data_IF_532918802950
#
_entry.id   IF_532918802950
#
_cell.length_a   1.000
_cell.length_b   1.000
_cell.length_c   1.000
_cell.angle_alpha   90.00
_cell.angle_beta   90.00
_cell.angle_gamma   90.00
#
_symmetry.space_group_name_H-M   'P 1'
#
loop_
_entity.id
_entity.type
_entity.pdbx_description
1 polymer ?
#
# COMPACT_ATOMS: atom_id res chain seq x y z
N UNK A 1 -4.13 -66.65 46.97
CA UNK A 1 -4.59 -67.48 45.85
C UNK A 1 -4.60 -67.14 44.41
N UNK A 2 -3.66 -67.62 43.48
CA UNK A 2 -3.64 -67.37 42.40
C UNK A 2 -4.44 -67.70 41.25
N UNK A 3 -4.45 -66.92 39.75
CA UNK A 3 -3.82 -67.93 39.16
C UNK A 3 -3.57 -66.31 38.21
N UNK A 4 -2.61 -66.95 37.19
CA UNK A 4 -1.60 -67.91 35.40
C UNK A 4 -1.95 -67.45 34.36
N UNK A 5 -0.87 -67.39 33.66
CA UNK A 5 -0.50 -67.16 32.44
C UNK A 5 -1.88 -67.65 31.67
N UNK A 6 -1.89 -66.63 30.35
CA UNK A 6 -2.56 -67.43 29.06
C UNK A 6 -1.74 -66.97 27.74
N UNK A 7 -0.85 -67.50 27.04
CA UNK A 7 -0.79 -67.05 25.81
C UNK A 7 -2.02 -67.54 25.12
N UNK A 8 -2.12 -66.57 24.18
CA UNK A 8 -3.03 -67.28 22.86
C UNK A 8 -2.62 -66.31 21.16
N UNK A 9 -2.12 -67.21 20.54
CA UNK A 9 -2.01 -66.57 19.00
C UNK A 9 -2.97 -67.07 18.72
N UNK A 10 -3.44 -65.95 17.53
CA UNK A 10 -4.35 -66.22 16.56
C UNK A 10 -3.60 -65.11 15.53
N UNK A 11 -4.08 -65.74 13.60
CA UNK A 11 -3.72 -65.52 13.30
C UNK A 11 -3.84 -64.26 12.61
N UNK A 12 -2.79 -63.37 12.03
CA UNK A 12 -3.03 -62.28 11.21
C UNK A 12 -4.18 -62.02 9.97
N UNK A 13 -4.75 -61.20 10.48
CA UNK A 13 -5.90 -60.56 9.21
C UNK A 13 -5.57 -59.22 8.99
N UNK A 14 -4.48 -58.64 9.01
CA UNK A 14 -4.15 -57.20 8.42
C UNK A 14 -5.13 -56.76 7.67
N UNK A 15 -5.92 -55.87 8.25
CA UNK A 15 -6.71 -55.01 7.92
C UNK A 15 -6.25 -53.51 8.05
N UNK A 16 -4.81 -52.91 7.04
CA UNK A 16 -4.29 -51.66 7.37
C UNK A 16 -5.68 -50.85 7.19
N UNK A 17 -6.25 -50.25 7.82
CA UNK A 17 -6.80 -48.82 7.60
C UNK A 17 -5.74 -48.17 7.61
N UNK A 18 -5.65 -47.47 6.47
CA UNK A 18 -4.56 -46.35 6.11
C UNK A 18 -5.23 -44.94 7.20
N UNK A 19 -5.01 -45.01 8.10
CA UNK A 19 -5.41 -43.57 8.82
C UNK A 19 -4.48 -42.76 7.85
N UNK A 20 -5.03 -42.27 7.38
CA UNK A 20 -3.97 -41.00 6.44
C UNK A 20 -3.85 -40.13 7.71
N UNK A 21 -3.26 -39.68 7.94
CA UNK A 21 -2.57 -38.21 8.99
C UNK A 21 -2.92 -37.46 7.85
N UNK A 22 -3.99 -36.94 8.33
CA UNK A 22 -4.10 -35.54 7.90
C UNK A 22 -3.37 -34.71 8.49
N UNK A 23 -2.00 -34.22 7.74
CA UNK A 23 -1.11 -33.42 7.84
C UNK A 23 -2.21 -31.82 8.57
N UNK A 24 -1.76 -31.49 9.51
CA UNK A 24 -2.90 -30.43 9.82
C UNK A 24 -1.35 -29.14 9.37
N UNK A 25 -1.84 -28.78 7.97
CA UNK A 25 -0.83 -27.55 8.12
C UNK A 25 -0.81 -26.59 8.95
N UNK A 26 -0.24 -26.55 9.73
CA UNK A 26 0.14 -24.84 11.04
C UNK A 26 -0.28 -23.66 9.82
N UNK A 27 -1.39 -23.58 9.62
CA UNK A 27 -1.88 -21.93 9.40
C UNK A 27 -1.31 -21.01 10.22
N UNK A 28 0.10 -20.89 9.48
CA UNK A 28 0.56 -19.64 9.66
C UNK A 28 -0.34 -18.48 9.98
N UNK A 29 -0.82 -17.73 11.33
CA UNK A 29 -1.75 -16.57 11.10
C UNK A 29 -0.86 -15.60 11.69
N UNK A 30 -0.38 -14.82 10.71
CA UNK A 30 0.36 -14.01 10.57
C UNK A 30 -1.06 -12.62 11.27
N UNK A 31 -0.92 -11.85 12.08
CA UNK A 31 -1.56 -11.04 12.47
C UNK A 31 -1.18 -9.44 11.96
N UNK A 32 -1.76 -8.64 11.65
CA UNK A 32 -1.41 -7.14 11.47
C UNK A 32 -1.75 -6.51 11.89
N UNK A 33 -1.22 -5.56 13.16
CA UNK A 33 -1.63 -4.47 13.95
C UNK A 33 -1.75 -3.51 13.16
N UNK A 34 -2.95 -2.53 13.72
CA UNK A 34 -3.38 -1.22 12.89
C UNK A 34 -1.78 -0.35 13.62
N UNK A 35 -0.96 0.52 12.36
CA UNK A 35 0.63 1.40 13.12
C UNK A 35 -0.24 2.52 12.63
N UNK A 36 -0.62 2.90 12.02
CA UNK A 36 -1.07 4.76 11.40
C UNK A 36 -2.69 4.44 11.05
N UNK A 37 -3.64 5.69 11.02
CA UNK A 37 -4.45 5.56 10.46
C UNK A 37 -4.70 7.53 10.66
N UNK A 38 -5.16 7.39 9.20
CA UNK A 38 -5.16 9.17 8.63
C UNK A 38 -6.72 9.21 8.33
N UNK A 39 -7.22 9.79 9.15
CA UNK A 39 -8.76 10.38 8.61
C UNK A 39 -9.00 12.00 8.57
N UNK A 40 -9.70 12.52 7.59
CA UNK A 40 -9.63 14.11 7.86
C UNK A 40 -8.62 14.74 7.65
N UNK A 41 -8.70 15.52 9.00
CA UNK A 41 -7.72 16.70 9.16
C UNK A 41 -5.94 15.97 9.33
N UNK A 42 -5.95 14.66 9.58
CA UNK A 42 -5.01 14.12 10.13
C UNK A 42 -3.61 13.64 8.57
N UNK A 43 -4.77 13.77 7.61
CA UNK A 43 -4.10 13.95 6.55
C UNK A 43 -2.92 15.57 6.26
N UNK A 44 -3.52 16.35 6.86
CA UNK A 44 -2.95 17.72 6.76
C UNK A 44 -1.67 17.44 8.02
N UNK A 45 -1.27 16.72 8.65
CA UNK A 45 -0.21 16.74 9.96
C UNK A 45 0.78 15.07 9.33
N UNK A 46 0.09 14.17 9.11
CA UNK A 46 0.78 13.24 8.71
C UNK A 46 1.43 13.06 7.25
N UNK A 47 1.36 14.26 6.57
CA UNK A 47 1.93 14.34 4.85
C UNK A 47 2.81 15.53 4.82
N UNK A 48 3.66 15.65 4.11
CA UNK A 48 4.29 16.62 3.29
C UNK A 48 4.07 16.98 2.40
N UNK A 49 4.11 18.45 2.32
CA UNK A 49 3.20 19.45 0.63
C UNK A 49 4.21 19.43 0.16
N UNK A 50 5.19 18.95 -0.88
CA UNK A 50 6.26 19.02 -1.33
C UNK A 50 5.91 20.02 -2.69
N UNK A 51 6.37 21.42 -2.41
CA UNK A 51 6.67 22.07 -3.54
C UNK A 51 7.69 22.26 -4.04
N UNK A 52 8.05 21.61 -5.16
CA UNK A 52 9.51 21.08 -6.14
C UNK A 52 8.50 21.15 -7.39
N UNK A 53 9.54 21.00 -8.12
CA UNK A 53 9.63 20.69 -9.43
C UNK A 53 9.07 19.65 -9.78
N UNK A 54 8.23 18.87 -10.60
CA UNK A 54 7.60 17.94 -11.00
C UNK A 54 8.75 16.65 -11.73
N UNK A 55 9.33 15.52 -10.63
CA UNK A 55 10.33 14.89 -11.39
C UNK A 55 9.95 14.61 -12.65
N UNK A 56 8.63 14.30 -12.92
CA UNK A 56 7.98 13.64 -13.98
C UNK A 56 8.45 14.24 -15.61
N UNK A 57 8.82 15.78 -15.11
CA UNK A 57 8.22 16.85 -15.75
C UNK A 57 7.21 17.74 -16.73
N UNK A 58 6.45 16.84 -16.09
CA UNK A 58 4.70 17.60 -16.18
C UNK A 58 4.40 18.63 -16.12
N UNK A 59 2.72 18.88 -16.81
CA UNK A 59 2.77 20.76 -16.60
C UNK A 59 1.72 21.07 -15.34
N UNK A 60 2.23 21.25 -14.18
CA UNK A 60 2.67 21.29 -13.10
C UNK A 60 3.29 22.09 -12.22
N UNK A 61 2.30 23.24 -11.21
CA UNK A 61 2.54 23.44 -10.44
C UNK A 61 3.01 23.11 -8.47
N UNK A 62 3.31 22.14 -8.35
CA UNK A 62 3.11 21.99 -7.21
C UNK A 62 3.30 23.29 -5.74
N UNK A 63 1.73 23.50 -5.04
CA UNK A 63 2.24 24.34 -3.92
C UNK A 63 2.22 23.66 -2.74
N UNK A 64 2.59 24.56 -1.44
CA UNK A 64 3.00 24.03 0.12
C UNK A 64 1.40 24.18 0.44
N UNK A 65 1.67 23.60 1.72
CA UNK A 65 -0.07 23.68 2.39
C UNK A 65 -0.74 24.50 2.65
N UNK A 66 0.27 25.83 2.91
CA UNK A 66 -0.47 27.45 3.09
C UNK A 66 -1.39 27.71 1.68
N UNK A 67 -0.84 27.56 0.66
CA UNK A 67 -1.49 28.12 -0.73
C UNK A 67 -2.47 27.13 -0.67
N UNK A 68 -2.32 25.72 -0.64
CA UNK A 68 -3.20 24.86 -1.02
C UNK A 68 -4.41 24.85 -0.23
N UNK A 69 -4.43 25.37 0.97
CA UNK A 69 -5.72 25.62 1.69
C UNK A 69 -6.39 26.61 1.63
N UNK A 70 -5.54 28.08 0.96
CA UNK A 70 -5.92 28.93 0.71
C UNK A 70 -6.50 28.86 -0.92
N UNK A 71 -6.19 28.41 -1.59
CA UNK A 71 -6.99 28.08 -3.14
C UNK A 71 -7.60 27.14 -2.79
N UNK A 72 -8.17 26.35 -1.61
CA UNK A 72 -9.13 25.14 -1.22
C UNK A 72 -8.30 24.16 -2.47
N UNK A 73 -7.53 23.32 -2.84
CA UNK A 73 -7.17 22.92 -3.21
C UNK A 73 -6.71 21.25 -2.29
N UNK A 74 -6.95 21.88 -1.19
CA UNK A 74 -7.15 20.42 -0.23
C UNK A 74 -8.27 21.04 0.92
N UNK A 75 -8.85 19.98 1.57
CA UNK A 75 -10.32 20.71 2.41
C UNK A 75 -10.44 19.27 3.05
N UNK A 76 -10.55 19.19 4.83
CA UNK A 76 -10.76 18.51 5.24
C UNK A 76 -11.77 19.07 6.40
N UNK A 77 -12.81 17.72 6.17
CA UNK A 77 -14.30 18.39 6.84
C UNK A 77 -14.44 16.97 7.33
N UNK A 78 -14.91 17.23 9.09
CA UNK A 78 -15.00 15.71 9.42
C UNK A 78 -14.21 14.84 9.01
N UNK A 79 -14.56 13.34 8.91
CA UNK A 79 -13.77 12.23 8.40
C UNK A 79 -13.13 12.28 6.88
N UNK A 80 -13.90 13.44 5.62
CA UNK A 80 -13.32 13.40 4.70
C UNK A 80 -12.23 13.99 4.15
N UNK A 81 -11.63 13.72 3.68
CA UNK A 81 -9.99 14.78 3.04
C UNK A 81 -10.27 14.57 1.74
N UNK A 82 -10.27 15.87 1.28
CA UNK A 82 -10.24 16.22 -0.41
C UNK A 82 -9.33 16.62 -0.80
N UNK A 83 -8.65 16.36 -1.93
CA UNK A 83 -7.43 16.66 -2.53
C UNK A 83 -7.84 16.76 -4.05
N UNK A 84 -7.35 17.76 -4.80
CA UNK A 84 -7.73 18.09 -5.84
C UNK A 84 -6.61 19.23 -6.92
N UNK A 85 -6.64 19.44 -8.17
CA UNK A 85 -5.46 20.15 -8.66
C UNK A 85 -6.95 21.62 -8.73
N UNK A 86 -6.16 22.79 -9.32
CA UNK A 86 -6.85 23.99 -9.24
C UNK A 86 -7.38 23.62 -10.85
N UNK A 87 -9.39 23.68 -10.69
CA UNK A 87 -9.87 23.52 -11.83
C UNK A 87 -10.55 24.99 -12.38
N UNK A 88 -10.20 26.14 -11.70
CA UNK A 88 -10.64 27.80 -12.25
C UNK A 88 -10.01 28.23 -13.08
N UNK A 89 -8.95 28.33 -12.62
CA UNK A 89 -7.57 29.27 -13.58
C UNK A 89 -7.38 28.57 -14.92
N UNK A 90 -7.52 30.06 -15.81
CA UNK A 90 -7.50 29.52 -17.48
C UNK A 90 -5.53 29.77 -17.37
N UNK A 91 -4.64 29.09 -17.97
CA UNK A 91 -3.18 29.05 -18.23
C UNK A 91 -3.30 29.73 -19.04
N UNK A 92 -1.75 30.18 -18.88
CA UNK A 92 -1.01 30.78 -20.16
C UNK A 92 -0.13 29.52 -20.36
N UNK A 93 0.18 29.29 -22.06
CA UNK A 93 1.13 28.33 -22.80
C UNK A 93 2.58 28.43 -22.29
N UNK A 94 3.15 29.32 -21.81
CA UNK A 94 4.36 29.71 -20.84
C UNK A 94 4.34 29.68 -19.30
N UNK A 95 3.21 29.93 -19.02
CA UNK A 95 3.38 29.49 -17.56
C UNK A 95 3.81 28.36 -17.11
N UNK A 96 4.15 28.56 -15.04
CA UNK A 96 4.50 27.00 -14.68
C UNK A 96 3.55 25.84 -14.57
N UNK A 97 1.96 26.11 -15.08
CA UNK A 97 1.38 24.94 -15.20
C UNK A 97 0.26 24.91 -13.82
N UNK A 98 -0.46 24.17 -14.23
CA UNK A 98 -1.73 23.92 -12.81
C UNK A 98 -1.35 23.96 -11.60
N UNK A 99 -1.97 24.39 -11.25
CA UNK A 99 -1.69 24.37 -9.42
C UNK A 99 -2.41 23.00 -9.11
N UNK A 100 -1.44 21.95 -8.39
CA UNK A 100 -1.63 20.87 -7.59
C UNK A 100 -1.40 20.80 -6.36
N UNK A 101 -1.28 19.41 -5.90
CA UNK A 101 -0.90 19.07 -4.88
C UNK A 101 -0.15 17.74 -4.55
N UNK A 102 1.28 17.56 -4.15
CA UNK A 102 2.06 16.52 -4.40
C UNK A 102 2.32 16.03 -2.51
N UNK A 103 1.44 14.92 -1.93
CA UNK A 103 1.51 14.37 -0.37
C UNK A 103 2.98 13.77 -0.69
N UNK A 104 3.68 14.00 0.54
CA UNK A 104 4.53 12.16 0.60
C UNK A 104 4.38 12.02 2.10
N UNK A 105 4.30 10.93 2.73
CA UNK A 105 4.44 10.52 3.90
C UNK A 105 5.48 11.06 5.05
N UNK A 106 5.03 11.27 6.00
CA UNK A 106 6.35 11.86 7.13
C UNK A 106 6.86 10.67 7.49
N UNK A 107 6.26 9.23 7.41
CA UNK A 107 6.88 8.30 8.09
C UNK A 107 6.97 7.41 7.01
N UNK A 108 7.69 5.91 6.99
CA UNK A 108 8.09 5.08 6.26
C UNK A 108 8.03 3.37 6.43
N UNK A 109 7.57 2.99 5.52
CA UNK A 109 7.26 1.83 5.83
C UNK A 109 7.64 0.76 5.13
N UNK A 110 8.38 -0.60 5.60
CA UNK A 110 9.65 -1.36 4.83
C UNK A 110 8.62 -2.74 4.26
N UNK A 111 7.83 -2.94 5.38
CA UNK A 111 6.81 -3.80 5.11
C UNK A 111 5.32 -3.60 5.76
N UNK A 112 4.04 -3.33 4.65
CA UNK A 112 2.86 -2.55 4.98
C UNK A 112 1.99 -3.19 4.28
N UNK A 113 0.47 -3.36 5.10
CA UNK A 113 -0.51 -3.54 4.26
C UNK A 113 -0.92 -2.13 4.46
N UNK A 114 -1.37 -1.73 3.21
CA UNK A 114 -2.52 -0.01 3.70
C UNK A 114 -3.88 -0.22 2.75
N UNK A 115 -4.61 0.12 3.02
CA UNK A 115 -5.80 0.43 3.01
C UNK A 115 -6.53 1.52 2.63
N UNK A 116 -6.67 1.70 1.21
CA UNK A 116 -6.82 2.86 1.00
C UNK A 116 -8.31 3.06 -0.22
N UNK A 117 -8.77 4.38 -0.48
CA UNK A 117 -9.69 4.75 -1.15
C UNK A 117 -9.71 6.50 -1.61
N UNK A 118 -9.77 6.76 -2.86
CA UNK A 118 -8.75 6.91 -3.88
C UNK A 118 -7.02 6.85 -3.90
N UNK A 119 -6.51 6.39 -4.44
CA UNK A 119 -5.22 7.13 -4.58
C UNK A 119 -4.12 7.49 -3.50
N UNK A 120 -3.22 5.97 -3.54
CA UNK A 120 -1.89 5.74 -2.78
C UNK A 120 -1.11 5.36 -3.94
N UNK A 121 0.43 5.91 -3.96
CA UNK A 121 1.26 5.19 -4.21
C UNK A 121 2.34 5.25 -3.37
N UNK A 122 3.81 4.26 -3.51
CA UNK A 122 4.83 4.58 -2.41
C UNK A 122 6.15 4.22 -3.26
N UNK A 123 6.68 5.35 -2.42
CA UNK A 123 8.47 5.53 -3.13
C UNK A 123 9.20 4.91 -2.36
N UNK A 124 10.47 4.08 -2.62
CA UNK A 124 11.52 4.29 -1.99
C UNK A 124 12.12 5.54 -1.57
N UNK A 125 13.17 5.91 -0.67
CA UNK A 125 14.02 7.21 -0.96
C UNK A 125 15.86 6.30 -0.83
N UNK A 126 16.58 7.10 -1.56
CA UNK A 126 16.47 8.03 -2.54
C UNK A 126 15.25 7.18 -3.54
N UNK A 127 14.80 8.41 -4.20
CA UNK A 127 13.87 7.91 -5.70
C UNK A 127 15.34 8.66 -6.54
N UNK A 128 15.64 7.84 -7.69
CA UNK A 128 14.05 6.05 -8.48
C UNK A 128 15.03 5.27 -7.89
N UNK A 129 15.80 5.23 -6.69
CA UNK A 129 16.97 3.92 -6.74
C UNK A 129 16.51 2.79 -5.78
N UNK A 130 15.51 2.99 -5.11
CA UNK A 130 14.63 2.53 -3.88
C UNK A 130 13.50 1.67 -4.54
N UNK A 131 12.96 2.12 -5.65
CA UNK A 131 11.95 1.44 -6.07
C UNK A 131 10.54 2.52 -6.07
N UNK A 132 9.21 2.32 -6.80
CA UNK A 132 7.82 2.80 -6.76
C UNK A 132 6.92 1.84 -7.10
N UNK A 133 5.84 1.49 -6.03
CA UNK A 133 4.55 1.28 -6.57
C UNK A 133 3.30 1.78 -6.64
N UNK A 134 3.11 1.32 -7.64
CA UNK A 134 1.63 2.47 -8.59
C UNK A 134 0.52 1.87 -8.29
N UNK A 135 0.02 1.91 -7.10
CA UNK A 135 -1.30 0.94 -7.11
C UNK A 135 -2.71 1.20 -7.67
N UNK A 136 -2.53 3.02 -7.85
CA UNK A 136 -3.50 3.81 -8.70
C UNK A 136 -3.02 4.83 -9.74
N UNK A 137 -2.98 4.61 -11.44
CA UNK A 137 -2.31 5.31 -11.78
C UNK A 137 -2.85 5.02 -13.63
N UNK A 138 -2.78 6.27 -14.35
CA UNK A 138 -3.17 6.66 -15.41
C UNK A 138 -3.08 8.01 -15.90
N UNK A 139 -3.10 7.59 -17.08
CA UNK A 139 -3.38 8.93 -17.85
C UNK A 139 -4.10 9.43 -19.16
N UNK A 140 -5.16 10.55 -18.93
CA UNK A 140 -6.42 11.15 -19.57
C UNK A 140 -7.31 10.07 -19.11
N UNK A 141 -7.64 9.92 -20.01
CA UNK A 141 -9.54 8.80 -20.10
C UNK A 141 -9.11 7.30 -19.55
N UNK A 142 -7.38 7.03 -19.50
CA UNK A 142 -7.09 5.63 -19.37
C UNK A 142 -8.54 4.60 -18.77
N UNK A 143 -8.74 4.04 -18.99
CA UNK A 143 -9.41 2.26 -18.30
C UNK A 143 -8.88 1.05 -18.95
N UNK A 144 -8.13 0.03 -18.09
CA UNK A 144 -8.47 0.32 -17.18
C UNK A 144 -7.15 0.57 -15.84
N UNK A 145 -7.11 1.03 -14.79
CA UNK A 145 -6.12 1.16 -14.12
C UNK A 145 -5.11 0.61 -14.30
N UNK A 146 -3.87 1.16 -14.36
CA UNK A 146 -2.50 0.64 -14.34
C UNK A 146 -1.67 0.62 -13.10
N UNK A 147 -1.52 -0.93 -12.72
CA UNK A 147 -0.74 -1.40 -11.62
C UNK A 147 0.88 -1.61 -12.04
N UNK A 148 2.00 -0.47 -11.66
CA UNK A 148 2.92 -0.72 -12.40
C UNK A 148 4.23 -0.77 -10.78
N UNK A 149 5.26 -1.32 -11.42
CA UNK A 149 6.23 -1.84 -10.41
C UNK A 149 7.50 -0.90 -10.92
N UNK A 150 7.85 -0.59 -10.13
CA UNK A 150 9.65 0.28 -10.66
C UNK A 150 10.47 -0.17 -9.65
N UNK A 151 11.44 -0.88 -10.52
CA UNK A 151 12.61 -1.94 -9.58
C UNK A 151 14.15 -0.97 -10.28
N UNK A 152 15.33 -1.45 -9.59
CA UNK A 152 16.28 -1.05 -9.90
C UNK A 152 16.74 -2.10 -10.57
N UNK A 153 17.63 -2.48 -11.51
CA UNK A 153 18.36 -3.63 -11.88
C UNK A 153 17.79 -5.21 -12.03
N UNK A 154 16.39 -4.85 -12.27
CA UNK A 154 15.50 -6.00 -12.51
C UNK A 154 14.94 -6.82 -10.70
N UNK A 155 15.49 -6.59 -9.85
CA UNK A 155 15.23 -7.22 -8.80
C UNK A 155 13.98 -6.92 -7.93
N UNK A 156 13.40 -7.84 -7.83
CA UNK A 156 12.33 -7.71 -6.77
C UNK A 156 12.65 -7.93 -5.32
N UNK A 157 12.89 -7.07 -4.15
CA UNK A 157 12.87 -7.67 -3.03
C UNK A 157 11.77 -7.59 -2.24
N UNK A 158 11.13 -8.97 -2.32
CA UNK A 158 9.98 -9.22 -1.21
C UNK A 158 10.72 -10.00 -0.68
N UNK A 159 11.47 -9.39 0.82
CA UNK A 159 11.75 -10.52 1.55
C UNK A 159 10.54 -11.35 2.19
N UNK A 160 11.18 -12.82 2.21
CA UNK A 160 10.10 -13.39 3.05
C UNK A 160 9.48 -14.01 4.19
#
# INVERSE_FOLDING_TARGET
MPPRLAVTLWTLVSLTIAVSATETTSARSISYALVEEYIGKDFLEGFNFDAIDDPTHGRVNYVNSTIALQEQLVQAKGDSFVLRADSKTTLSPEGPGRNSVRLMSKNQYENAVMVTWPAVWTVGLPWPHLGEIDIIEGVNNQSPNNIVLHTTDGKMLISQ
#
